data_IF_502509253866
#
_entry.id   IF_502509253866
#
_cell.length_a   1.000
_cell.length_b   1.000
_cell.length_c   1.000
_cell.angle_alpha   90.00
_cell.angle_beta   90.00
_cell.angle_gamma   90.00
#
_symmetry.space_group_name_H-M   'P 1'
#
loop_
_entity.id
_entity.type
_entity.pdbx_description
1 polymer ?
#
# COMPACT_ATOMS: atom_id res chain seq x y z
N UNK A 1 8.14 -0.69 16.75
CA UNK A 1 6.24 0.33 16.92
C UNK A 1 6.06 0.48 18.54
N UNK A 2 5.90 -0.43 19.83
CA UNK A 2 5.18 -0.29 20.91
C UNK A 2 6.31 0.44 21.68
N UNK A 3 7.85 0.15 21.71
CA UNK A 3 8.23 1.53 22.18
C UNK A 3 8.21 3.41 21.38
N UNK A 4 7.80 3.65 20.51
CA UNK A 4 7.69 4.75 20.64
C UNK A 4 6.04 5.38 20.79
N UNK A 5 5.05 4.34 20.55
CA UNK A 5 3.88 4.55 21.18
C UNK A 5 3.62 5.20 22.77
N UNK A 6 4.68 4.69 23.21
CA UNK A 6 5.24 4.48 24.91
C UNK A 6 5.93 6.35 25.19
N UNK A 7 6.41 6.49 23.89
CA UNK A 7 7.03 7.84 24.07
C UNK A 7 6.42 8.68 23.97
N UNK A 8 5.78 8.55 23.13
CA UNK A 8 4.39 9.45 22.71
C UNK A 8 3.45 9.55 23.69
N UNK A 9 2.91 8.69 24.33
CA UNK A 9 2.11 8.85 25.78
C UNK A 9 2.77 9.73 26.68
N UNK A 10 3.88 9.22 27.29
CA UNK A 10 4.59 10.05 28.39
C UNK A 10 4.93 11.35 28.16
N UNK A 11 4.59 12.14 26.69
CA UNK A 11 4.55 13.44 26.19
C UNK A 11 3.46 13.91 25.58
N UNK A 12 2.05 13.43 25.86
CA UNK A 12 0.57 13.37 25.72
C UNK A 12 0.78 13.71 24.14
N UNK A 13 1.41 12.85 23.46
CA UNK A 13 1.14 13.22 21.86
C UNK A 13 0.41 11.45 21.62
N UNK A 14 -0.79 11.97 20.75
CA UNK A 14 -1.87 10.81 19.99
C UNK A 14 -0.79 10.61 19.11
N UNK A 15 -0.89 8.98 18.48
CA UNK A 15 -0.40 8.14 17.54
C UNK A 15 -1.36 8.22 16.67
N UNK A 16 -1.36 8.13 15.43
CA UNK A 16 -2.20 7.41 14.49
C UNK A 16 -1.05 6.47 13.59
N UNK A 17 -1.46 5.02 13.44
CA UNK A 17 -0.87 4.71 12.49
C UNK A 17 -1.54 4.36 11.29
N UNK A 18 -1.39 4.72 9.71
CA UNK A 18 -1.91 4.09 8.68
C UNK A 18 -1.27 2.61 8.25
N UNK A 19 -2.23 1.60 8.41
CA UNK A 19 -2.33 0.55 8.17
C UNK A 19 -3.02 0.28 7.06
N UNK A 20 -3.44 0.97 5.79
CA UNK A 20 -4.11 0.41 5.20
C UNK A 20 -3.46 -0.01 3.52
N UNK A 21 -2.30 -0.44 3.75
CA UNK A 21 -1.52 -1.45 3.20
C UNK A 21 -1.16 -2.73 3.84
N UNK A 22 -1.21 -2.80 5.18
CA UNK A 22 -0.75 -4.38 6.24
C UNK A 22 -1.79 -5.40 5.36
N UNK A 23 -2.54 -5.95 4.43
CA UNK A 23 -2.92 -7.04 4.11
C UNK A 23 -2.28 -7.36 3.13
N UNK A 24 -1.27 -6.78 2.61
CA UNK A 24 -0.15 -7.35 1.63
C UNK A 24 1.20 -7.59 2.17
N UNK A 25 1.52 -7.17 3.60
CA UNK A 25 2.56 -8.07 4.04
C UNK A 25 2.54 -9.39 4.27
N UNK A 26 3.53 -10.42 4.46
CA UNK A 26 3.87 -11.34 4.84
C UNK A 26 3.00 -11.55 6.57
N UNK A 27 3.58 -11.68 7.19
CA UNK A 27 2.99 -11.70 8.47
C UNK A 27 2.38 -10.14 9.17
N UNK A 28 0.83 -10.27 9.26
CA UNK A 28 -0.13 -9.02 9.46
C UNK A 28 0.47 -9.04 11.06
N UNK A 29 0.06 -10.47 12.00
CA UNK A 29 0.08 -10.59 13.08
C UNK A 29 1.10 -10.02 13.63
N UNK A 30 2.42 -9.99 13.03
CA UNK A 30 3.64 -9.57 13.56
C UNK A 30 3.78 -7.92 13.25
N UNK A 31 3.29 -7.11 12.41
CA UNK A 31 3.32 -5.84 12.55
C UNK A 31 2.35 -5.05 12.58
N UNK A 32 0.65 -5.57 12.70
CA UNK A 32 -0.52 -4.64 13.04
C UNK A 32 -0.09 -4.17 14.54
N UNK A 33 -0.23 -2.92 14.47
CA UNK A 33 -0.86 -2.12 15.88
C UNK A 33 -1.97 -2.34 16.58
N UNK A 34 -3.06 -3.00 16.03
CA UNK A 34 -3.90 -3.47 16.68
C UNK A 34 -3.95 -3.85 18.26
N UNK A 35 -3.64 -4.92 18.35
CA UNK A 35 -3.42 -5.38 19.88
C UNK A 35 -2.91 -4.13 20.35
N UNK A 36 -2.18 -2.95 20.40
CA UNK A 36 -1.69 -2.10 21.38
C UNK A 36 -2.42 -1.20 21.61
N UNK A 37 -3.71 -1.29 20.76
CA UNK A 37 -5.07 -0.38 20.80
C UNK A 37 -5.45 -0.31 22.36
N UNK A 38 -5.68 -1.68 22.89
CA UNK A 38 -6.60 -2.53 23.86
C UNK A 38 -5.25 -1.67 25.31
N UNK A 39 -3.49 -1.19 25.27
CA UNK A 39 -3.02 -1.13 26.17
C UNK A 39 -2.50 0.39 26.22
N UNK A 40 -2.98 1.54 25.04
CA UNK A 40 -2.44 2.16 24.57
C UNK A 40 -3.66 3.12 24.50
N UNK A 41 -4.15 4.07 25.29
CA UNK A 41 -5.34 5.08 24.86
C UNK A 41 -4.90 6.24 23.70
N UNK A 42 -3.57 6.89 23.57
CA UNK A 42 -3.07 7.71 22.88
C UNK A 42 -2.86 6.97 21.28
N UNK A 43 -3.29 5.71 21.12
CA UNK A 43 -3.21 4.72 19.90
C UNK A 43 -4.54 5.17 19.75
N UNK A 44 -4.71 5.29 17.56
CA UNK A 44 -5.37 4.74 16.65
C UNK A 44 -5.06 4.19 15.35
N UNK A 45 -5.69 3.09 15.15
CA UNK A 45 -4.44 2.44 13.68
C UNK A 45 -6.11 2.78 12.89
N UNK A 46 -5.59 2.79 11.63
CA UNK A 46 -6.27 3.68 10.77
C UNK A 46 -6.31 2.39 9.44
N UNK A 47 -7.38 1.76 8.66
CA UNK A 47 -7.81 0.79 7.57
C UNK A 47 -8.47 1.14 6.68
N UNK A 48 -8.77 0.57 5.74
CA UNK A 48 -9.31 0.90 4.90
C UNK A 48 -9.57 0.39 3.21
N UNK A 49 -10.81 0.22 2.82
CA UNK A 49 -10.86 -0.76 1.50
C UNK A 49 -10.00 -0.53 0.29
N UNK A 50 -9.53 0.79 0.07
CA UNK A 50 -9.14 1.74 -1.21
C UNK A 50 -8.06 0.39 -1.71
N UNK A 51 -7.05 0.09 -0.63
CA UNK A 51 -6.04 -0.80 -1.88
C UNK A 51 -6.08 -2.02 -1.78
N UNK A 52 -6.52 -3.01 -0.85
CA UNK A 52 -6.36 -4.49 -0.61
C UNK A 52 -7.38 -4.41 -1.48
N UNK A 53 -9.03 -4.14 -0.77
CA UNK A 53 -9.70 -3.89 -1.69
C UNK A 53 -10.95 -3.60 -3.12
N UNK A 54 -9.38 -2.97 -3.62
CA UNK A 54 -9.65 -2.42 -5.05
C UNK A 54 -10.65 -1.17 -5.13
N UNK A 55 -11.14 -0.73 -3.83
CA UNK A 55 -12.54 -0.09 -4.05
C UNK A 55 -12.16 1.41 -3.53
N UNK A 56 -11.50 2.16 -4.20
CA UNK A 56 -11.07 3.22 -3.73
C UNK A 56 -12.60 4.35 -3.95
N UNK A 57 -13.22 3.85 -5.18
CA UNK A 57 -14.16 4.94 -4.80
C UNK A 57 -15.45 4.97 -3.92
N UNK A 58 -15.60 3.70 -3.11
CA UNK A 58 -16.17 3.75 -1.84
C UNK A 58 -16.41 5.13 -1.22
N UNK A 59 -14.91 5.34 -0.81
CA UNK A 59 -14.51 6.45 0.30
C UNK A 59 -15.26 5.65 1.68
N UNK A 60 -14.48 4.51 1.59
CA UNK A 60 -14.55 3.50 3.06
C UNK A 60 -13.39 3.47 3.84
N UNK A 61 -13.36 3.88 4.93
CA UNK A 61 -12.40 3.21 5.97
C UNK A 61 -12.53 3.13 7.33
N UNK A 62 -11.80 3.18 7.97
CA UNK A 62 -12.11 2.70 9.72
C UNK A 62 -10.82 2.62 10.54
N UNK A 63 -11.12 3.58 12.07
CA UNK A 63 -10.34 3.57 12.79
C UNK A 63 -10.37 2.72 13.66
N UNK A 64 -8.89 2.14 14.41
CA UNK A 64 -9.64 1.53 15.95
C UNK A 64 -9.06 1.79 17.19
N UNK A 65 -9.54 2.16 17.95
CA UNK A 65 -9.25 3.21 19.22
C UNK A 65 -9.69 2.55 20.57
N UNK A 66 -8.79 2.33 21.86
CA UNK A 66 -9.31 2.53 22.86
C UNK A 66 -9.74 3.63 23.76
N UNK A 67 -9.43 4.93 23.24
CA UNK A 67 -9.55 6.27 23.47
C UNK A 67 -11.20 6.72 23.21
N UNK A 68 -11.76 6.69 24.47
CA UNK A 68 -12.89 6.91 24.76
C UNK A 68 -13.38 8.63 25.11
N UNK A 69 -12.26 9.79 25.54
CA UNK A 69 -12.14 10.52 25.20
C UNK A 69 -11.79 11.03 23.35
N UNK A 70 -11.23 10.75 23.17
CA UNK A 70 -10.97 10.96 21.44
C UNK A 70 -12.28 10.18 20.80
N UNK A 71 -12.72 9.24 21.17
CA UNK A 71 -13.99 8.62 20.41
C UNK A 71 -14.81 9.83 20.44
N UNK A 72 -15.31 10.42 21.85
CA UNK A 72 -16.30 11.56 22.30
C UNK A 72 -15.81 12.49 21.33
N UNK A 73 -14.44 13.01 21.45
CA UNK A 73 -14.26 14.37 20.39
C UNK A 73 -14.66 13.79 19.19
N UNK A 74 -14.10 13.25 18.49
CA UNK A 74 -14.73 12.46 16.99
C UNK A 74 -16.29 12.85 16.99
N UNK A 75 -17.45 11.68 17.71
CA UNK A 75 -18.59 12.17 17.12
C UNK A 75 -18.84 13.47 17.01
N UNK A 76 -18.14 14.11 18.44
CA UNK A 76 -18.70 15.77 18.20
C UNK A 76 -18.44 16.31 17.40
N UNK A 77 -17.58 16.35 16.47
CA UNK A 77 -16.69 17.00 15.27
C UNK A 77 -17.11 16.39 14.08
N UNK A 78 -17.57 14.84 13.80
CA UNK A 78 -17.51 14.41 12.85
C UNK A 78 -18.76 15.00 11.94
N UNK A 79 -19.00 14.70 11.01
CA UNK A 79 -20.01 15.46 10.19
C UNK A 79 -21.07 14.14 10.04
N UNK A 80 -22.32 14.39 10.18
CA UNK A 80 -23.22 13.37 10.34
C UNK A 80 -23.29 12.91 8.91
N UNK A 81 -22.99 13.17 7.91
CA UNK A 81 -22.71 12.59 6.40
C UNK A 81 -21.81 12.40 5.83
N UNK A 82 -20.65 12.07 6.96
CA UNK A 82 -19.29 11.40 6.01
C UNK A 82 -19.27 9.90 5.51
N UNK A 83 -20.09 9.36 5.94
CA UNK A 83 -20.06 7.79 5.43
C UNK A 83 -21.50 7.80 4.91
N UNK A 84 -21.33 7.60 3.37
CA UNK A 84 -22.68 7.15 2.52
C UNK A 84 -22.95 5.25 2.88
N UNK A 85 -24.18 5.90 2.61
CA UNK A 85 -25.16 3.84 3.01
C UNK A 85 -24.43 3.15 1.81
N UNK A 86 -23.79 3.02 0.17
CA UNK A 86 -23.95 2.14 -0.51
C UNK A 86 -22.20 1.57 0.36
N UNK A 87 -20.99 2.94 0.31
CA UNK A 87 -19.66 2.43 0.79
C UNK A 87 -19.45 1.37 2.09
N UNK A 88 -20.60 1.86 3.38
CA UNK A 88 -20.92 1.16 4.52
C UNK A 88 -21.53 -0.46 4.32
N UNK A 89 -22.20 -0.56 3.37
CA UNK A 89 -23.09 -1.82 3.40
C UNK A 89 -21.95 -2.31 2.33
N UNK A 90 -21.71 -1.78 1.03
CA UNK A 90 -20.53 -2.64 0.56
C UNK A 90 -19.24 -2.67 1.27
N UNK A 91 -18.48 -1.89 2.52
CA UNK A 91 -17.28 -1.87 2.54
C UNK A 91 -17.53 -2.99 3.94
N UNK A 92 -18.95 -3.50 4.87
CA UNK A 92 -19.26 -4.52 5.47
C UNK A 92 -19.18 -5.96 4.43
N UNK A 93 -19.78 -6.07 3.56
CA UNK A 93 -19.84 -7.37 2.39
C UNK A 93 -18.00 -7.76 1.99
N UNK A 94 -17.19 -6.31 1.44
CA UNK A 94 -15.78 -6.70 1.51
C UNK A 94 -15.25 -7.14 2.40
N UNK A 95 -15.66 -6.91 3.86
CA UNK A 95 -14.39 -7.34 5.08
C UNK A 95 -14.72 -8.39 5.23
N UNK A 96 -16.01 -9.19 5.15
CA UNK A 96 -16.32 -10.74 5.32
C UNK A 96 -16.09 -11.42 4.31
N UNK A 97 -15.60 -11.55 3.18
CA UNK A 97 -15.16 -12.05 1.71
C UNK A 97 -13.87 -12.70 2.26
N UNK A 98 -13.76 -14.04 3.10
CA UNK A 98 -12.52 -14.63 3.08
C UNK A 98 -12.17 -15.02 2.19
N UNK A 99 -12.11 -15.69 1.27
CA UNK A 99 -12.48 -16.03 -0.04
C UNK A 99 -11.32 -15.52 -0.84
N UNK A 100 -11.85 -13.92 -1.21
CA UNK A 100 -11.31 -12.66 -2.08
C UNK A 100 -9.50 -12.44 -0.63
N UNK A 101 -10.46 -12.04 -0.01
CA UNK A 101 -8.68 -11.71 1.10
C UNK A 101 -7.90 -12.93 1.13
N UNK A 102 -7.64 -14.44 1.28
CA UNK A 102 -7.01 -15.45 0.58
C UNK A 102 -6.22 -15.64 -0.59
N UNK A 103 -6.87 -15.41 -1.59
CA UNK A 103 -6.87 -15.16 -3.20
C UNK A 103 -5.78 -14.54 -3.25
N UNK A 104 -6.35 -12.90 -3.13
CA UNK A 104 -5.61 -11.75 -3.37
C UNK A 104 -4.35 -11.66 -2.67
N UNK A 105 -4.17 -12.25 -1.33
CA UNK A 105 -2.97 -12.15 -0.91
C UNK A 105 -2.32 -13.36 -1.69
N UNK A 106 -2.78 -14.18 -1.76
CA UNK A 106 -1.79 -15.53 -2.12
C UNK A 106 -1.69 -15.00 -3.50
N UNK A 107 -2.04 -14.04 -4.53
CA UNK A 107 -1.31 -13.93 -5.93
C UNK A 107 -0.85 -12.92 -5.28
N UNK A 108 -1.02 -11.85 -4.62
CA UNK A 108 0.51 -10.54 -4.63
C UNK A 108 1.77 -11.07 -3.98
N UNK A 109 1.54 -11.71 -2.89
CA UNK A 109 2.78 -12.40 -2.28
C UNK A 109 3.51 -13.33 -3.30
N UNK A 110 2.95 -14.23 -4.26
CA UNK A 110 3.73 -15.12 -4.88
C UNK A 110 4.43 -14.24 -6.45
N UNK A 111 3.41 -13.37 -6.86
CA UNK A 111 3.91 -12.18 -8.33
C UNK A 111 5.07 -11.08 -7.57
N UNK A 112 4.54 -10.06 -6.47
CA UNK A 112 5.67 -9.86 -6.24
C UNK A 112 7.14 -10.76 -6.08
N UNK A 113 6.84 -11.72 -5.21
CA UNK A 113 8.29 -12.63 -5.12
C UNK A 113 8.91 -12.73 -6.41
N UNK A 114 8.36 -13.12 -7.38
CA UNK A 114 8.52 -13.35 -8.89
C UNK A 114 9.03 -12.05 -9.75
N UNK A 115 8.19 -10.88 -9.71
CA UNK A 115 8.79 -9.53 -10.09
C UNK A 115 9.75 -9.50 -9.83
N UNK A 116 10.14 -9.66 -8.52
CA UNK A 116 11.02 -8.89 -7.52
C UNK A 116 12.47 -9.89 -8.36
N UNK A 117 12.21 -10.91 -8.41
CA UNK A 117 13.37 -11.78 -8.65
C UNK A 117 13.87 -11.77 -10.18
N UNK A 118 12.67 -11.60 -11.25
CA UNK A 118 13.16 -11.29 -12.42
C UNK A 118 13.61 -10.26 -12.64
N UNK A 119 13.36 -8.83 -12.03
CA UNK A 119 14.16 -7.86 -11.83
C UNK A 119 15.43 -7.67 -11.69
N UNK A 120 15.82 -8.43 -10.19
CA UNK A 120 16.74 -8.14 -10.10
C UNK A 120 17.87 -9.40 -11.08
N UNK A 121 17.76 -9.95 -11.71
CA UNK A 121 18.48 -10.81 -12.92
C UNK A 121 18.65 -9.58 -14.04
N UNK A 122 17.85 -8.42 -14.53
CA UNK A 122 17.35 -7.54 -15.67
C UNK A 122 19.46 -6.76 -15.25
N UNK A 123 19.94 -6.61 -15.67
CA UNK A 123 21.27 -5.21 -15.82
C UNK A 123 21.00 -4.26 -15.56
N UNK A 124 20.22 -3.42 -16.47
CA UNK A 124 19.53 -2.10 -16.41
C UNK A 124 18.39 -1.86 -15.21
N UNK A 125 18.09 -2.34 -14.29
CA UNK A 125 17.27 -2.12 -13.38
C UNK A 125 17.70 -2.37 -11.77
N UNK A 126 17.67 -1.79 -10.81
CA UNK A 126 17.77 -2.43 -9.69
C UNK A 126 16.25 -2.33 -8.80
N UNK A 127 15.38 -3.18 -8.34
CA UNK A 127 14.41 -3.07 -7.88
C UNK A 127 14.71 -2.94 -6.13
N UNK A 128 13.67 -2.92 -5.24
CA UNK A 128 13.68 -2.92 -4.15
C UNK A 128 12.79 -3.31 -3.47
N UNK A 129 13.36 -3.90 -2.34
CA UNK A 129 12.29 -5.37 -1.22
C UNK A 129 10.84 -3.89 -1.31
N UNK A 130 10.13 -4.78 -1.42
CA UNK A 130 8.51 -4.07 -1.19
C UNK A 130 7.89 -4.84 0.02
N UNK A 131 6.70 -4.65 0.27
CA UNK A 131 6.00 -4.96 1.41
C UNK A 131 4.16 -4.62 0.80
N UNK A 132 4.33 -3.75 0.03
CA UNK A 132 2.78 -3.76 -0.35
C UNK A 132 2.78 -4.26 -1.68
N UNK A 133 1.68 -3.98 -2.59
CA UNK A 133 1.17 -4.26 -3.47
C UNK A 133 1.58 -3.56 -4.84
N UNK A 134 3.41 -3.22 -4.72
CA UNK A 134 4.30 -2.35 -5.56
C UNK A 134 5.20 -2.78 -5.44
N UNK A 135 6.29 -1.98 -6.68
CA UNK A 135 7.57 -2.34 -6.38
C UNK A 135 8.15 -1.32 -6.98
N UNK A 136 9.18 -0.59 -6.11
CA UNK A 136 9.94 0.80 -6.52
C UNK A 136 11.17 -0.07 -7.53
N UNK A 137 11.52 0.91 -8.39
CA UNK A 137 12.50 0.12 -9.64
C UNK A 137 13.79 1.41 -9.72
N UNK A 138 14.73 1.21 -9.61
CA UNK A 138 15.78 2.66 -9.67
C UNK A 138 16.35 1.64 -11.34
N UNK A 139 16.28 2.99 -12.30
CA UNK A 139 16.73 2.77 -13.55
C UNK A 139 18.64 3.13 -13.24
N UNK A 140 19.16 2.16 -13.79
CA UNK A 140 21.27 1.81 -13.85
C UNK A 140 21.30 2.17 -15.43
N UNK A 141 20.79 1.79 -16.58
CA UNK A 141 20.84 2.01 -17.76
C UNK A 141 21.12 3.93 -18.00
N UNK A 142 21.96 4.34 -17.94
CA UNK A 142 22.65 5.44 -18.97
C UNK A 142 22.13 6.02 -20.02
N UNK A 143 21.09 6.79 -19.76
CA UNK A 143 20.45 7.70 -20.91
C UNK A 143 19.23 7.09 -21.27
N UNK A 144 18.79 6.33 -20.00
CA UNK A 144 17.05 6.12 -20.32
C UNK A 144 16.47 6.63 -18.98
N UNK A 145 15.72 7.26 -19.40
CA UNK A 145 14.93 7.81 -18.28
C UNK A 145 13.51 7.59 -17.97
N UNK A 146 13.29 7.57 -16.16
CA UNK A 146 12.14 7.42 -15.80
C UNK A 146 10.65 7.48 -16.83
N UNK A 147 10.81 8.95 -17.37
CA UNK A 147 9.57 9.03 -18.57
C UNK A 147 9.87 8.03 -19.83
N UNK A 148 11.11 7.91 -20.14
CA UNK A 148 11.00 6.94 -21.14
C UNK A 148 10.35 5.72 -20.64
N UNK A 149 10.70 4.97 -19.59
CA UNK A 149 9.99 3.95 -19.47
C UNK A 149 8.27 3.69 -19.31
N UNK A 150 8.32 4.87 -18.67
CA UNK A 150 6.47 5.21 -18.78
C UNK A 150 6.08 5.42 -19.83
N UNK A 151 6.22 5.71 -20.94
CA UNK A 151 5.90 6.03 -22.00
C UNK A 151 6.04 4.71 -22.59
N UNK A 152 7.11 4.46 -22.74
CA UNK A 152 7.25 2.32 -23.51
C UNK A 152 5.97 1.95 -22.45
N UNK A 153 5.62 1.82 -21.30
CA UNK A 153 4.62 1.48 -20.55
C UNK A 153 3.02 1.84 -21.06
N UNK A 154 3.13 3.04 -21.30
CA UNK A 154 1.94 3.08 -21.92
C UNK A 154 1.27 3.19 -23.52
N UNK A 155 2.71 3.06 -24.13
CA UNK A 155 2.20 2.08 -25.90
C UNK A 155 1.43 0.71 -25.13
N UNK A 156 2.24 0.05 -24.79
CA UNK A 156 1.87 -1.34 -24.29
C UNK A 156 0.06 -1.10 -23.57
N UNK A 157 -0.07 -0.01 -23.40
CA UNK A 157 -1.07 -0.50 -22.59
C UNK A 157 -1.26 -0.75 -20.65
N UNK A 158 0.04 -0.14 -20.27
CA UNK A 158 0.38 -0.72 -18.93
C UNK A 158 0.69 0.85 -18.41
N UNK A 159 0.03 0.88 -16.69
CA UNK A 159 -0.13 2.35 -16.65
C UNK A 159 0.64 1.88 -15.30
N UNK A 160 2.35 2.71 -15.27
CA UNK A 160 3.52 2.88 -13.77
C UNK A 160 3.41 4.66 -13.85
N UNK A 161 4.50 4.00 -12.49
CA UNK A 161 4.40 5.43 -12.21
C UNK A 161 5.45 6.19 -12.61
N UNK A 162 5.83 7.09 -13.07
CA UNK A 162 7.11 8.05 -13.05
C UNK A 162 7.70 8.32 -11.77
N UNK A 163 8.30 8.44 -11.32
CA UNK A 163 8.90 9.02 -10.12
C UNK A 163 9.94 10.32 -10.03
N UNK A 164 10.14 10.80 -11.10
CA UNK A 164 10.49 12.21 -11.58
C UNK A 164 10.23 13.26 -10.44
N UNK A 165 9.11 13.20 -10.11
CA UNK A 165 8.01 14.01 -9.22
C UNK A 165 8.84 14.04 -7.57
N UNK A 166 9.43 12.85 -7.28
CA UNK A 166 9.80 12.65 -5.81
C UNK A 166 11.06 12.89 -5.52
N UNK A 167 11.21 14.27 -4.69
CA UNK A 167 12.38 15.05 -4.82
C UNK A 167 13.51 14.24 -3.81
N UNK A 168 12.61 13.32 -3.06
CA UNK A 168 13.91 12.66 -1.95
C UNK A 168 15.06 11.20 -3.28
N UNK A 169 14.16 11.28 -4.15
CA UNK A 169 14.78 10.64 -4.83
C UNK A 169 15.71 10.36 -6.10
N UNK A 170 17.33 10.81 -5.62
CA UNK A 170 18.04 10.65 -6.35
C UNK A 170 18.53 10.15 -7.72
N UNK A 171 17.95 9.96 -9.07
CA UNK A 171 18.41 9.35 -9.94
C UNK A 171 16.82 8.81 -10.86
N UNK A 172 17.12 8.08 -11.84
CA UNK A 172 15.77 7.75 -12.48
C UNK A 172 15.22 6.33 -11.61
N UNK A 173 13.92 6.69 -11.36
CA UNK A 173 13.03 5.67 -10.55
C UNK A 173 11.59 5.52 -10.97
N UNK A 174 10.99 4.24 -11.18
CA UNK A 174 9.55 3.93 -11.78
C UNK A 174 9.40 3.08 -10.24
N UNK A 175 7.63 3.19 -10.56
CA UNK A 175 6.95 2.45 -9.84
C UNK A 175 5.83 2.02 -10.05
N UNK A 176 5.32 0.42 -10.10
CA UNK A 176 4.54 -0.08 -10.44
C UNK A 176 3.42 -1.00 -9.39
N UNK A 177 2.56 -1.01 -9.91
CA UNK A 177 1.77 -2.39 -8.62
C UNK A 177 1.82 -3.46 -9.31
N UNK A 178 2.06 -4.51 -8.21
CA UNK A 178 1.51 -6.07 -8.89
C UNK A 178 0.55 -5.97 -9.29
N UNK A 179 0.20 -7.07 -10.59
CA UNK A 179 -1.04 -7.04 -11.60
C UNK A 179 -1.09 -8.90 -11.14
N UNK A 180 -1.97 -8.65 -12.19
CA UNK A 180 -2.42 -10.66 -12.66
C UNK A 180 -0.75 -10.84 -12.75
N UNK A 181 -0.39 -12.22 -13.30
CA UNK A 181 0.61 -12.72 -14.10
C UNK A 181 0.78 -12.40 -15.20
N UNK A 182 -0.17 -11.90 -16.37
CA UNK A 182 -0.24 -12.49 -17.61
C UNK A 182 0.35 -10.19 -17.87
N UNK A 183 -0.11 -9.38 -17.28
CA UNK A 183 0.27 -8.10 -17.06
C UNK A 183 1.83 -7.77 -16.80
N UNK A 184 1.75 -8.55 -15.69
CA UNK A 184 2.91 -8.42 -15.52
C UNK A 184 4.30 -9.19 -15.90
N UNK A 185 3.75 -9.80 -16.66
CA UNK A 185 4.88 -10.59 -18.00
C UNK A 185 4.89 -9.61 -18.75
N UNK A 186 4.06 -8.98 -19.24
CA UNK A 186 3.99 -7.85 -20.06
C UNK A 186 4.92 -6.79 -19.86
N UNK A 187 4.83 -6.12 -18.43
CA UNK A 187 5.41 -5.35 -18.16
C UNK A 187 6.81 -5.60 -18.21
N UNK A 188 7.32 -6.91 -17.87
CA UNK A 188 8.56 -7.16 -17.88
C UNK A 188 9.43 -7.34 -19.18
N UNK A 189 8.77 -8.13 -20.25
CA UNK A 189 8.81 -7.73 -21.25
C UNK A 189 9.17 -6.37 -21.66
N UNK A 190 8.74 -5.31 -21.54
CA UNK A 190 8.78 -3.92 -21.88
C UNK A 190 9.93 -3.55 -21.47
N UNK A 191 10.28 -3.83 -20.03
CA UNK A 191 11.25 -3.39 -19.41
C UNK A 191 12.43 -3.94 -19.87
N UNK A 192 12.20 -5.69 -20.04
CA UNK A 192 13.88 -5.86 -21.27
C UNK A 192 13.91 -5.38 -22.18
N UNK A 193 13.01 -5.06 -23.09
CA UNK A 193 13.23 -4.40 -24.56
C UNK A 193 14.13 -3.05 -24.52
N UNK A 194 13.57 -2.44 -23.12
CA UNK A 194 14.71 -1.28 -22.98
C UNK A 194 15.83 -1.05 -22.55
N UNK A 195 16.18 -2.54 -22.10
CA UNK A 195 18.25 -2.70 -21.80
C UNK A 195 19.10 -3.48 -22.85
#
# INVERSE_FOLDING_TARGET
>A
MEQIIRECEKRNIFVMIDETYVEFAPCIEEITAIPLTKRYDNLMVIRGVSKFYAAPGLRFGYGITSSEAFLKSLHQHQNPWSLNSVGAYTGELLLKDADYFRETRALILSERARMFARLSHMEGYKPYAAYGNFILVRILKGGLTSFDVFEAAIKNRLMIRDCSSFESLTGEYIRFCIMNPEDNDRLLHVLNSLI
#
